data_IF_742822579690
#
_entry.id   IF_742822579690
#
_cell.length_a   1.000
_cell.length_b   1.000
_cell.length_c   1.000
_cell.angle_alpha   90.00
_cell.angle_beta   90.00
_cell.angle_gamma   90.00
#
_symmetry.space_group_name_H-M   'P 1'
#
loop_
_entity.id
_entity.type
_entity.pdbx_description
1 polymer ?
#
# COMPACT_ATOMS: atom_id res chain seq x y z
N UNK A 1 17.64 -5.17 -5.49
CA UNK A 1 17.27 -5.37 -6.98
C UNK A 1 15.57 -5.94 -7.15
N UNK A 2 15.84 -6.70 -6.16
CA UNK A 2 14.15 -7.90 -6.62
C UNK A 2 13.25 -6.81 -6.05
N UNK A 3 13.17 -5.96 -4.66
CA UNK A 3 11.71 -5.52 -4.51
C UNK A 3 11.10 -4.42 -5.66
N UNK A 4 11.52 -4.13 -6.61
CA UNK A 4 11.16 -3.47 -7.36
C UNK A 4 10.67 -4.56 -8.87
N UNK A 5 11.07 -5.52 -9.04
CA UNK A 5 10.86 -6.31 -10.42
C UNK A 5 9.53 -6.50 -9.84
N UNK A 6 8.95 -6.81 -8.45
CA UNK A 6 7.19 -6.81 -8.34
C UNK A 6 6.49 -5.88 -9.11
N UNK A 7 7.04 -4.39 -8.78
CA UNK A 7 6.08 -3.24 -8.83
C UNK A 7 5.89 -3.43 -10.47
N UNK A 8 7.41 -3.38 -11.13
CA UNK A 8 7.88 -3.71 -12.53
C UNK A 8 7.00 -4.27 -13.21
N UNK A 9 6.62 -5.56 -12.82
CA UNK A 9 6.12 -7.09 -13.61
C UNK A 9 4.73 -6.76 -13.77
N UNK A 10 4.00 -6.01 -12.36
CA UNK A 10 2.80 -5.73 -12.03
C UNK A 10 2.34 -4.67 -13.21
N UNK A 11 2.90 -3.25 -13.63
CA UNK A 11 3.32 -2.50 -14.59
C UNK A 11 3.44 -2.81 -16.35
N UNK A 12 4.02 -3.74 -16.14
CA UNK A 12 4.34 -4.24 -17.93
C UNK A 12 3.12 -5.61 -18.04
N UNK A 13 2.25 -6.18 -16.87
CA UNK A 13 1.37 -6.72 -17.30
C UNK A 13 0.03 -6.28 -17.45
N UNK A 14 -0.42 -5.03 -16.91
CA UNK A 14 -1.31 -3.67 -17.05
C UNK A 14 -1.26 -3.24 -18.69
N UNK A 15 -0.17 -2.96 -19.18
CA UNK A 15 0.77 -2.45 -20.40
C UNK A 15 0.10 -3.31 -21.07
N UNK A 16 0.94 -4.54 -21.51
CA UNK A 16 1.16 -5.50 -22.02
C UNK A 16 -0.38 -6.68 -22.59
N UNK A 17 -1.24 -6.68 -21.30
CA UNK A 17 -2.31 -7.65 -21.36
C UNK A 17 -3.46 -7.06 -21.40
N UNK A 18 -4.71 -7.63 -21.69
CA UNK A 18 -6.66 -6.85 -21.86
C UNK A 18 -6.97 -6.83 -20.00
N UNK A 19 -6.21 -6.85 -19.29
CA UNK A 19 -6.76 -7.10 -17.89
C UNK A 19 -7.49 -5.69 -17.65
N UNK A 20 -8.81 -5.82 -16.92
CA UNK A 20 -9.73 -4.87 -17.03
C UNK A 20 -9.78 -4.72 -15.09
N UNK A 21 -8.98 -3.67 -14.68
CA UNK A 21 -9.03 -3.26 -13.22
C UNK A 21 -10.80 -2.40 -13.00
N UNK A 22 -11.31 -3.09 -12.32
CA UNK A 22 -12.30 -2.36 -11.63
C UNK A 22 -11.95 -1.91 -10.01
N UNK A 23 -13.00 -1.26 -9.81
CA UNK A 23 -13.76 -0.48 -8.69
C UNK A 23 -13.30 -1.60 -7.19
N UNK A 24 -14.25 -2.51 -7.34
CA UNK A 24 -14.27 -3.38 -6.20
C UNK A 24 -12.41 -4.30 -6.19
N UNK A 25 -12.15 -4.15 -7.41
CA UNK A 25 -10.58 -4.93 -7.11
C UNK A 25 -9.35 -3.78 -6.19
N UNK A 26 -9.66 -2.85 -6.29
CA UNK A 26 -8.94 -1.31 -5.21
C UNK A 26 -9.42 -2.19 -3.96
N UNK A 27 -10.60 -2.30 -3.61
CA UNK A 27 -11.34 -2.16 -2.05
C UNK A 27 -11.01 -3.86 -1.25
N UNK A 28 -11.27 -4.89 -2.60
CA UNK A 28 -10.14 -6.07 -2.40
C UNK A 28 -9.32 -6.07 -1.62
N UNK A 29 -8.25 -5.35 -2.73
CA UNK A 29 -6.69 -5.56 -2.78
C UNK A 29 -6.58 -4.98 -1.38
N UNK A 30 -6.99 -3.33 -1.19
CA UNK A 30 -6.79 -2.61 0.23
C UNK A 30 -7.06 -3.48 1.08
N UNK A 31 -8.04 -4.16 1.54
CA UNK A 31 -8.72 -5.37 2.15
C UNK A 31 -8.04 -6.37 2.55
N UNK A 32 -7.31 -6.87 1.65
CA UNK A 32 -6.63 -7.80 1.88
C UNK A 32 -4.73 -7.08 2.71
N UNK A 33 -4.61 -5.68 2.34
CA UNK A 33 -3.37 -5.25 2.72
C UNK A 33 -3.83 -4.67 4.12
N UNK A 34 -5.05 -4.44 4.78
CA UNK A 34 -5.38 -4.48 6.05
C UNK A 34 -5.25 -5.97 6.76
N UNK A 35 -5.67 -6.92 6.39
CA UNK A 35 -5.87 -8.24 7.04
C UNK A 35 -4.49 -8.47 6.94
N UNK A 36 -3.54 -8.53 5.94
CA UNK A 36 -1.79 -8.76 6.21
C UNK A 36 -1.28 -7.81 7.47
N UNK A 37 -1.57 -6.59 7.69
CA UNK A 37 -1.01 -5.74 8.26
C UNK A 37 -1.49 -5.82 9.46
N UNK A 38 -2.41 -6.71 10.04
CA UNK A 38 -3.70 -7.04 11.04
C UNK A 38 -2.14 -8.54 11.85
N UNK A 39 -1.56 -9.41 11.02
CA UNK A 39 -1.03 -10.59 10.93
C UNK A 39 0.56 -9.75 11.20
N UNK A 40 1.43 -8.83 10.69
CA UNK A 40 2.07 -8.16 10.58
C UNK A 40 2.37 -7.75 12.06
N UNK A 41 1.71 -7.22 12.33
CA UNK A 41 1.22 -6.41 13.93
C UNK A 41 1.77 -7.49 15.06
N UNK A 42 1.13 -8.60 14.97
CA UNK A 42 1.39 -9.99 15.41
C UNK A 42 2.44 -10.25 16.07
N UNK A 43 2.90 -9.87 14.39
CA UNK A 43 4.57 -10.76 13.88
C UNK A 43 5.52 -9.64 14.71
N UNK A 44 5.69 -8.56 14.03
CA UNK A 44 6.63 -7.70 15.24
C UNK A 44 6.56 -7.50 16.58
N UNK A 45 5.51 -7.77 17.19
CA UNK A 45 5.59 -7.86 19.07
C UNK A 45 6.11 -8.99 19.38
N UNK A 46 6.03 -10.04 18.77
CA UNK A 46 6.75 -11.32 18.86
C UNK A 46 7.89 -11.30 18.61
N UNK A 47 8.36 -11.07 17.46
CA UNK A 47 10.06 -11.01 17.17
C UNK A 47 10.50 -9.80 17.32
N UNK A 48 9.66 -8.80 17.91
CA UNK A 48 10.30 -7.19 18.11
C UNK A 48 11.09 -6.34 16.93
N UNK A 49 10.58 -6.98 15.85
CA UNK A 49 10.72 -6.21 14.25
C UNK A 49 9.56 -5.05 14.04
N UNK A 50 10.41 -4.35 12.70
CA UNK A 50 9.29 -2.89 12.31
C UNK A 50 8.53 -2.75 11.38
N UNK A 51 8.20 -4.25 10.62
CA UNK A 51 7.80 -4.33 9.50
C UNK A 51 6.47 -3.25 9.30
N UNK A 52 6.42 -2.98 8.25
CA UNK A 52 5.22 -1.84 7.69
C UNK A 52 5.31 -0.70 8.36
N UNK A 53 6.42 -0.45 9.03
CA UNK A 53 6.56 0.42 10.17
C UNK A 53 5.28 0.52 11.52
N UNK A 54 4.85 -0.42 11.34
CA UNK A 54 3.43 -0.85 12.66
C UNK A 54 4.09 -0.36 13.81
N UNK A 55 5.24 -0.50 14.10
CA UNK A 55 5.75 -0.57 15.48
C UNK A 55 6.13 1.08 16.06
N UNK A 56 6.02 2.22 14.91
CA UNK A 56 5.97 3.60 15.07
C UNK A 56 7.37 3.61 13.66
N UNK A 57 7.07 5.10 13.08
CA UNK A 57 8.49 5.73 12.44
C UNK A 57 9.57 5.21 12.53
N UNK A 58 10.40 4.98 11.75
CA UNK A 58 11.96 5.10 11.93
C UNK A 58 12.62 5.83 12.46
N UNK A 59 14.15 5.81 12.97
CA UNK A 59 14.52 6.60 13.72
C UNK A 59 14.92 7.85 12.63
N UNK A 60 15.37 7.90 11.48
CA UNK A 60 15.59 8.70 10.66
C UNK A 60 14.64 9.63 10.23
N UNK A 61 14.47 11.10 10.08
CA UNK A 61 13.65 12.02 9.84
C UNK A 61 12.79 11.44 8.22
N UNK A 62 11.99 10.66 8.31
CA UNK A 62 11.04 10.47 7.07
C UNK A 62 9.65 10.83 7.17
N UNK A 63 9.12 10.81 6.36
CA UNK A 63 7.45 11.81 6.09
C UNK A 63 6.48 10.42 6.92
N UNK A 64 6.94 9.65 7.68
CA UNK A 64 6.29 8.78 8.38
C UNK A 64 6.29 9.79 9.88
N UNK A 65 7.31 10.70 10.18
CA UNK A 65 6.78 11.27 11.25
C UNK A 65 5.77 12.52 11.23
N UNK A 66 5.77 12.67 9.94
CA UNK A 66 4.24 13.32 10.28
C UNK A 66 2.89 13.15 9.73
N UNK A 67 3.37 11.52 10.12
CA UNK A 67 1.72 11.14 10.96
C UNK A 67 1.30 10.91 12.11
N UNK A 68 1.87 11.49 12.89
CA UNK A 68 1.03 11.79 14.08
C UNK A 68 1.91 10.35 14.95
N UNK A 69 1.26 10.49 16.32
CA UNK A 69 1.99 9.33 17.54
C UNK A 69 0.73 8.49 17.53
N UNK A 70 0.39 7.21 18.39
CA UNK A 70 0.27 6.44 18.77
C UNK A 70 -0.72 6.03 17.48
N UNK A 71 -2.66 6.05 18.17
CA UNK A 71 -3.99 5.77 17.28
C UNK A 71 -3.64 6.67 15.97
N UNK A 72 -3.63 7.80 15.88
CA UNK A 72 -3.52 8.56 14.64
C UNK A 72 -2.69 8.18 14.09
N UNK A 73 -1.48 7.47 14.76
CA UNK A 73 -0.65 7.19 12.84
C UNK A 73 -0.94 6.26 12.17
N UNK A 74 -1.40 5.32 13.25
CA UNK A 74 -2.33 3.85 12.07
C UNK A 74 -3.49 4.70 11.30
N UNK A 75 -4.15 5.49 12.04
CA UNK A 75 -5.13 6.06 10.71
C UNK A 75 -4.48 6.84 9.87
N UNK A 76 -3.60 7.62 10.14
CA UNK A 76 -3.01 8.00 8.86
C UNK A 76 -2.76 7.12 7.72
N UNK A 77 -1.78 5.89 8.48
CA UNK A 77 -1.32 5.32 7.22
C UNK A 77 -2.50 4.63 6.68
N UNK A 78 -3.12 4.04 6.95
CA UNK A 78 -4.85 3.74 6.37
C UNK A 78 -5.06 4.59 5.67
N UNK A 79 -5.71 5.58 5.89
CA UNK A 79 -5.64 7.30 4.66
C UNK A 79 -4.70 7.00 3.83
N UNK A 80 -3.39 7.54 4.41
CA UNK A 80 -2.73 6.92 2.91
C UNK A 80 -2.15 6.18 2.26
N UNK A 81 -2.53 5.01 2.59
CA UNK A 81 -2.65 3.63 1.42
C UNK A 81 -3.89 3.62 0.91
N UNK A 82 -5.16 3.84 1.66
CA UNK A 82 -6.28 4.20 0.33
C UNK A 82 -6.34 5.24 -0.48
N UNK A 83 -5.65 6.01 -0.06
CA UNK A 83 -5.06 7.19 -1.03
C UNK A 83 -4.38 6.73 -2.14
N UNK A 84 -3.09 6.36 -1.96
CA UNK A 84 -2.29 5.94 -2.93
C UNK A 84 -3.25 4.66 -4.06
N UNK A 85 -3.88 3.59 -3.29
CA UNK A 85 -5.02 2.83 -3.96
C UNK A 85 -5.54 3.38 -5.32
N UNK A 86 -6.44 4.23 -4.59
CA UNK A 86 -7.04 5.03 -5.00
C UNK A 86 -6.50 6.06 -6.23
N UNK A 87 -5.74 6.90 -6.38
CA UNK A 87 -4.40 7.19 -7.29
C UNK A 87 -4.17 6.69 -8.35
N UNK A 88 -3.44 5.22 -7.89
CA UNK A 88 -2.85 4.21 -8.86
C UNK A 88 -4.45 3.87 -9.92
N UNK A 89 -5.43 3.80 -9.25
CA UNK A 89 -7.05 3.08 -9.99
C UNK A 89 -7.02 4.21 -11.09
N UNK A 90 -7.30 5.65 -10.18
CA UNK A 90 -7.55 6.48 -11.22
C UNK A 90 -6.75 6.80 -12.77
N UNK A 91 -5.27 6.77 -12.33
CA UNK A 91 -4.54 6.80 -13.07
C UNK A 91 -4.63 5.73 -14.24
N UNK A 92 -4.68 4.63 -14.07
CA UNK A 92 -5.39 3.58 -14.45
C UNK A 92 -6.05 3.97 -15.49
N UNK A 93 -7.58 4.61 -14.89
CA UNK A 93 -8.95 4.95 -15.82
C UNK A 93 -8.36 5.58 -16.86
N UNK A 94 -7.09 6.84 -16.45
CA UNK A 94 -7.06 7.91 -17.20
C UNK A 94 -6.43 7.36 -18.50
N UNK A 95 -5.63 6.36 -18.26
CA UNK A 95 -4.88 5.78 -19.06
C UNK A 95 -5.48 4.91 -20.37
N UNK A 96 -6.38 4.32 -19.52
CA UNK A 96 -7.67 3.54 -20.45
C UNK A 96 -8.86 4.26 -21.22
N UNK A 97 -8.84 5.54 -20.60
CA UNK A 97 -10.14 6.55 -21.28
C UNK A 97 -9.20 7.38 -22.36
N UNK A 98 -8.05 7.43 -22.77
CA UNK A 98 -6.96 8.05 -23.76
C UNK A 98 -7.04 6.98 -25.15
N UNK A 99 -6.76 5.79 -24.72
CA UNK A 99 -6.70 4.84 -25.86
C UNK A 99 -7.75 4.55 -26.33
#
# INVERSE_FOLDING_TARGET
MHHMAISWTSLFLIISTKVTIKGKDLLETFFYLIIYSVFIFIFNIYFETNYLYLNGPPIAGTPLDWMGEGVMYYISLVLTALFVFSLMYFLYKLIKKTR
#
